data_IF_754819446739
#
_entry.id   IF_754819446739
#
_cell.length_a   1.000
_cell.length_b   1.000
_cell.length_c   1.000
_cell.angle_alpha   90.00
_cell.angle_beta   90.00
_cell.angle_gamma   90.00
#
_symmetry.space_group_name_H-M   'P 1'
#
loop_
_entity.id
_entity.type
_entity.pdbx_description
1 polymer ?
#
# COMPACT_ATOMS: atom_id res chain seq x y z
N UNK A 1 -7.67 23.09 -6.07
CA UNK A 1 -7.12 21.50 -6.92
C UNK A 1 -5.93 21.16 -5.69
N UNK A 2 -4.94 22.17 -5.47
CA UNK A 2 -3.77 22.00 -4.48
C UNK A 2 -4.24 21.52 -2.96
N UNK A 3 -5.27 21.54 -2.42
CA UNK A 3 -5.74 21.85 -1.10
C UNK A 3 -6.59 20.67 -1.31
N UNK A 4 -7.28 19.92 -2.61
CA UNK A 4 -7.61 18.35 -2.60
C UNK A 4 -6.48 17.24 -2.78
N UNK A 5 -5.34 17.39 -3.50
CA UNK A 5 -4.16 16.86 -3.80
C UNK A 5 -3.04 16.81 -2.04
N UNK A 6 -3.21 18.17 -1.28
CA UNK A 6 -2.51 17.86 -0.45
C UNK A 6 -3.26 17.15 0.91
N UNK A 7 -4.52 17.34 0.71
CA UNK A 7 -5.21 16.19 1.16
C UNK A 7 -4.97 14.51 1.34
N UNK A 8 -5.21 14.65 -0.44
CA UNK A 8 -4.66 12.90 -0.63
C UNK A 8 -3.36 12.57 -0.47
N UNK A 9 -2.46 13.30 -0.46
CA UNK A 9 -1.15 13.10 0.26
C UNK A 9 -0.80 12.88 1.59
N UNK A 10 -1.93 13.57 2.59
CA UNK A 10 -1.78 13.78 4.01
C UNK A 10 -2.59 12.33 4.45
N UNK A 11 -3.67 11.92 3.54
CA UNK A 11 -4.31 10.63 4.16
C UNK A 11 -4.11 9.21 3.15
N UNK A 12 -3.42 9.78 2.57
CA UNK A 12 -2.63 8.20 1.74
C UNK A 12 -2.63 6.93 1.70
N UNK A 13 -2.68 6.36 3.03
CA UNK A 13 -2.54 5.41 3.82
C UNK A 13 -4.09 5.14 3.83
N UNK A 14 -5.49 6.10 4.35
CA UNK A 14 -6.47 5.71 3.84
C UNK A 14 -7.14 5.85 3.03
N UNK A 15 -6.74 6.78 2.02
CA UNK A 15 -7.00 6.22 0.52
C UNK A 15 -6.74 4.99 -0.38
N UNK A 16 -5.60 4.40 -0.28
CA UNK A 16 -5.18 3.45 -0.33
C UNK A 16 -6.01 2.10 0.40
N UNK A 17 -6.15 2.25 1.41
CA UNK A 17 -7.08 1.41 1.79
C UNK A 17 -8.28 1.22 2.03
N UNK A 18 -8.99 2.41 1.51
CA UNK A 18 -10.53 2.79 0.87
C UNK A 18 -10.49 2.10 -0.81
N UNK A 19 -9.19 2.42 -1.75
CA UNK A 19 -9.02 1.97 -2.79
C UNK A 19 -9.40 0.13 -2.81
N UNK A 20 -8.26 -0.37 -2.17
CA UNK A 20 -8.38 -1.70 -1.72
C UNK A 20 -9.63 -2.37 -1.62
N UNK A 21 -10.32 -1.61 -0.78
CA UNK A 21 -11.60 -2.46 -0.24
C UNK A 21 -13.04 -2.56 -1.30
N UNK A 22 -12.45 -1.45 -1.89
CA UNK A 22 -13.38 -0.76 -3.21
C UNK A 22 -13.27 -2.27 -4.54
N UNK A 23 -11.80 -2.56 -4.53
CA UNK A 23 -11.55 -3.24 -5.76
C UNK A 23 -11.59 -4.71 -5.24
N UNK A 24 -11.21 -5.06 -3.79
CA UNK A 24 -11.84 -6.17 -3.45
C UNK A 24 -13.29 -6.32 -3.86
N UNK A 25 -14.38 -6.12 -3.46
CA UNK A 25 -15.66 -5.82 -3.52
C UNK A 25 -16.30 -5.94 -4.93
N UNK A 26 -15.43 -5.10 -5.69
CA UNK A 26 -15.79 -5.07 -7.47
C UNK A 26 -15.22 -6.77 -7.94
N UNK A 27 -13.93 -7.07 -7.17
CA UNK A 27 -13.73 -8.37 -8.11
C UNK A 27 -14.63 -9.07 -7.47
N UNK A 28 -15.24 -9.39 -6.27
CA UNK A 28 -16.12 -10.16 -5.51
C UNK A 28 -17.18 -10.74 -6.33
N UNK A 29 -17.97 -8.99 -6.33
CA UNK A 29 -19.03 -9.22 -7.39
C UNK A 29 -19.49 -9.25 -8.65
N UNK A 30 -18.31 -9.35 -9.19
CA UNK A 30 -17.93 -9.06 -10.63
C UNK A 30 -17.66 -10.68 -11.33
N UNK A 31 -16.91 -11.21 -10.49
CA UNK A 31 -16.73 -12.93 -11.19
C UNK A 31 -15.77 -13.55 -10.73
N UNK A 32 -15.18 -12.94 -9.14
CA UNK A 32 -14.00 -13.84 -8.46
C UNK A 32 -14.12 -15.43 -8.61
N UNK A 33 -12.62 -15.42 -8.27
CA UNK A 33 -12.66 -17.12 -8.79
C UNK A 33 -13.98 -17.53 -7.40
N UNK A 34 -14.58 -18.69 -7.77
CA UNK A 34 -15.44 -19.66 -7.25
C UNK A 34 -14.79 -20.13 -5.54
N UNK A 35 -13.41 -20.25 -5.97
CA UNK A 35 -12.87 -20.99 -4.75
C UNK A 35 -12.62 -20.03 -3.38
N UNK A 36 -12.29 -18.92 -4.00
CA UNK A 36 -12.25 -17.76 -3.03
C UNK A 36 -14.15 -16.98 -2.26
N UNK A 37 -15.28 -17.34 -2.85
CA UNK A 37 -16.25 -17.05 -3.01
C UNK A 37 -17.13 -17.86 -1.37
N UNK A 38 -17.64 -17.04 -0.37
CA UNK A 38 -18.16 -17.84 0.64
C UNK A 38 -19.71 -17.77 0.17
N UNK A 39 -20.07 -18.81 0.56
CA UNK A 39 -21.67 -19.48 0.32
C UNK A 39 -22.47 -18.06 0.50
N UNK A 40 -22.08 -17.57 1.99
CA UNK A 40 -23.00 -16.41 1.97
C UNK A 40 -22.38 -15.29 1.25
N UNK A 41 -22.52 -14.93 0.27
CA UNK A 41 -22.47 -13.63 -0.75
C UNK A 41 -22.13 -12.26 0.57
N UNK A 42 -23.41 -11.84 1.86
CA UNK A 42 -22.85 -11.09 3.09
C UNK A 42 -22.02 -11.47 3.46
N UNK A 43 -21.29 -12.39 4.17
CA UNK A 43 -20.24 -12.86 4.99
C UNK A 43 -19.10 -12.69 3.90
N UNK A 44 -18.79 -12.48 2.47
CA UNK A 44 -17.70 -12.80 2.05
C UNK A 44 -17.70 -11.41 1.91
N UNK A 45 -18.42 -10.61 1.77
CA UNK A 45 -18.49 -9.33 1.81
C UNK A 45 -17.77 -8.48 2.81
N UNK A 46 -18.44 -8.84 4.26
CA UNK A 46 -17.91 -7.96 5.53
C UNK A 46 -16.85 -8.65 5.64
N UNK A 47 -16.37 -10.22 5.31
CA UNK A 47 -14.68 -10.58 5.67
C UNK A 47 -13.78 -9.68 4.74
N UNK A 48 -14.34 -9.43 3.49
CA UNK A 48 -13.78 -8.55 2.48
C UNK A 48 -13.57 -7.12 3.26
N UNK A 49 -14.13 -6.44 3.73
CA UNK A 49 -13.84 -5.03 4.44
C UNK A 49 -13.29 -5.48 5.81
N UNK A 50 -13.39 -6.22 6.63
CA UNK A 50 -12.26 -6.55 7.74
C UNK A 50 -10.87 -6.80 7.07
N UNK A 51 -10.41 -7.70 6.14
CA UNK A 51 -9.50 -8.47 5.89
C UNK A 51 -8.32 -7.99 5.21
N UNK A 52 -9.31 -6.51 3.88
CA UNK A 52 -8.20 -6.23 3.58
C UNK A 52 -7.06 -5.07 4.04
N UNK A 53 -8.00 -3.92 5.37
CA UNK A 53 -6.61 -3.34 5.53
C UNK A 53 -5.89 -4.39 6.18
N UNK A 54 -6.54 -5.41 6.71
CA UNK A 54 -5.18 -6.62 7.81
C UNK A 54 -4.09 -6.58 6.43
N UNK A 55 -4.45 -7.11 5.62
CA UNK A 55 -3.66 -7.62 4.48
C UNK A 55 -2.87 -6.93 4.13
N UNK A 56 -3.37 -5.20 3.87
CA UNK A 56 -2.70 -4.20 3.64
C UNK A 56 -1.65 -3.89 4.58
N UNK A 57 -1.89 -3.75 5.88
CA UNK A 57 -0.99 -4.05 6.91
C UNK A 57 -0.05 -4.79 7.24
N UNK A 58 -0.09 -5.85 6.52
CA UNK A 58 0.83 -7.20 6.86
C UNK A 58 1.70 -6.81 5.49
N UNK A 59 1.41 -6.49 4.23
CA UNK A 59 2.14 -6.62 3.33
C UNK A 59 2.76 -4.70 2.80
N UNK A 60 2.12 -3.15 3.33
CA UNK A 60 2.64 -2.21 3.62
C UNK A 60 2.26 -1.43 4.82
N UNK A 61 3.21 -2.68 5.86
CA UNK A 61 3.19 -1.73 7.02
C UNK A 61 2.15 -0.81 8.17
N UNK A 62 2.33 -0.46 9.16
CA UNK A 62 1.75 0.48 10.20
C UNK A 62 2.15 2.23 9.77
N UNK A 63 0.98 2.82 9.54
CA UNK A 63 1.58 4.38 9.53
C UNK A 63 2.25 4.99 11.22
N UNK A 64 3.42 5.71 10.74
CA UNK A 64 3.86 5.58 12.05
C UNK A 64 4.62 7.26 12.19
N UNK A 65 4.56 7.64 13.33
CA UNK A 65 4.83 9.33 13.66
C UNK A 65 6.67 8.85 14.08
N UNK A 66 7.22 7.93 13.86
CA UNK A 66 8.61 7.66 14.21
C UNK A 66 9.40 7.14 12.98
N UNK A 67 10.31 7.86 12.42
CA UNK A 67 10.90 7.90 11.14
C UNK A 67 11.93 6.77 11.31
N UNK A 68 12.60 5.77 12.41
CA UNK A 68 12.97 4.05 12.59
C UNK A 68 11.64 3.64 11.76
N UNK A 69 10.46 3.67 12.73
CA UNK A 69 9.41 2.52 12.29
C UNK A 69 9.31 2.69 10.67
N UNK A 70 9.17 3.99 10.20
CA UNK A 70 9.36 3.96 8.49
C UNK A 70 10.19 3.38 7.76
N UNK A 71 11.35 3.61 8.22
CA UNK A 71 12.42 2.93 8.06
C UNK A 71 12.54 1.34 7.98
N UNK A 72 12.02 0.84 8.73
CA UNK A 72 11.53 -0.40 8.95
C UNK A 72 10.75 -1.09 8.28
N UNK A 73 9.19 -0.61 8.34
CA UNK A 73 8.37 -0.55 7.06
C UNK A 73 9.11 -0.38 5.85
N UNK A 74 9.66 0.28 5.20
CA UNK A 74 10.54 -0.13 3.86
C UNK A 74 11.61 -1.07 4.01
N UNK A 75 12.50 -1.75 5.03
CA UNK A 75 12.88 -2.76 4.96
C UNK A 75 12.39 -3.84 4.74
N UNK A 76 11.13 -4.37 5.45
CA UNK A 76 9.68 -4.81 5.43
C UNK A 76 9.48 -5.06 3.72
N UNK A 77 8.84 -3.78 2.91
CA UNK A 77 8.47 -3.59 1.47
C UNK A 77 9.90 -4.39 0.78
N UNK A 78 10.70 -4.26 1.20
CA UNK A 78 12.35 -4.58 0.16
C UNK A 78 12.13 -6.36 0.29
N UNK A 79 12.15 -7.14 1.56
CA UNK A 79 11.62 -7.87 1.75
C UNK A 79 10.85 -9.10 1.42
N UNK A 80 9.66 -8.23 1.38
CA UNK A 80 8.30 -8.65 0.79
C UNK A 80 8.58 -8.91 -0.93
N UNK A 81 9.01 -8.04 -1.39
CA UNK A 81 9.56 -8.07 -2.72
C UNK A 81 10.44 -8.74 -3.03
N UNK A 82 11.67 -9.04 -2.34
CA UNK A 82 12.48 -10.27 -2.47
C UNK A 82 12.62 -11.68 -2.27
N UNK A 83 10.86 -12.07 -1.57
CA UNK A 83 10.58 -13.22 -0.89
C UNK A 83 9.75 -13.69 -2.21
N UNK A 84 8.90 -12.67 -2.92
CA UNK A 84 8.23 -12.69 -4.09
C UNK A 84 9.04 -13.66 -5.03
N UNK A 85 10.17 -12.67 -5.14
CA UNK A 85 10.99 -12.59 -7.05
C UNK A 85 11.83 -14.05 -6.32
N UNK A 86 12.25 -14.35 -4.76
CA UNK A 86 12.73 -15.76 -4.66
C UNK A 86 12.14 -16.52 -4.93
N UNK A 87 10.54 -17.07 -4.53
CA UNK A 87 9.78 -17.52 -4.25
C UNK A 87 9.39 -18.19 -5.74
N UNK A 88 9.07 -16.96 -6.85
CA UNK A 88 8.25 -17.24 -7.83
C UNK A 88 9.23 -16.97 -8.61
N UNK A 89 10.49 -17.26 -8.79
CA UNK A 89 11.80 -17.99 -9.41
C UNK A 89 12.34 -19.62 -9.10
N UNK A 90 11.31 -20.05 -7.70
CA UNK A 90 11.83 -21.64 -7.67
C UNK A 90 10.59 -22.14 -7.79
N UNK A 91 9.17 -21.86 -8.16
CA UNK A 91 8.26 -22.46 -8.93
C UNK A 91 7.43 -21.84 -10.03
N UNK A 92 7.58 -22.88 -11.00
CA UNK A 92 7.00 -22.64 -12.32
C UNK A 92 6.21 -21.87 -12.20
N UNK A 93 4.90 -22.44 -11.59
CA UNK A 93 3.71 -22.28 -11.56
C UNK A 93 3.66 -20.42 -11.44
N UNK A 94 4.10 -19.71 -10.26
CA UNK A 94 4.56 -18.63 -9.95
C UNK A 94 5.52 -17.67 -10.90
N UNK A 95 6.33 -18.10 -11.84
CA UNK A 95 7.02 -17.21 -12.84
C UNK A 95 6.25 -16.13 -13.39
N UNK A 96 5.13 -16.48 -13.55
CA UNK A 96 4.29 -15.30 -14.41
C UNK A 96 4.02 -14.13 -13.36
N UNK A 97 4.20 -14.13 -12.08
CA UNK A 97 3.93 -13.30 -11.32
C UNK A 97 5.55 -11.93 -11.20
N UNK A 98 6.36 -12.76 -11.97
CA UNK A 98 7.93 -12.10 -11.49
C UNK A 98 7.46 -10.23 -12.13
N UNK A 99 6.88 -10.46 -13.60
CA UNK A 99 6.97 -9.21 -14.42
C UNK A 99 5.88 -8.24 -13.98
N UNK A 100 4.55 -9.19 -13.54
CA UNK A 100 3.31 -7.90 -12.53
C UNK A 100 4.02 -7.34 -11.50
N UNK A 101 4.60 -8.50 -10.34
CA UNK A 101 5.34 -7.63 -8.91
C UNK A 101 6.40 -6.72 -9.19
N UNK A 102 7.37 -6.81 -10.30
CA UNK A 102 8.17 -5.72 -10.86
C UNK A 102 7.31 -3.94 -11.01
N UNK A 103 6.50 -4.23 -12.10
CA UNK A 103 5.83 -3.16 -12.58
C UNK A 103 5.21 -2.41 -11.02
N UNK A 104 4.09 -3.58 -10.18
CA UNK A 104 3.84 -2.77 -9.16
C UNK A 104 4.82 -1.99 -8.36
N UNK A 105 6.13 -2.49 -8.25
CA UNK A 105 7.25 -1.91 -7.37
C UNK A 105 7.64 -0.93 -7.67
N UNK A 106 7.63 -0.58 -9.77
CA UNK A 106 7.99 0.89 -10.08
C UNK A 106 7.14 1.68 -10.17
N UNK A 107 5.66 1.44 -10.11
CA UNK A 107 4.36 2.59 -9.87
C UNK A 107 4.30 2.76 -8.33
N UNK A 108 4.45 1.88 -7.66
CA UNK A 108 4.62 1.92 -6.14
C UNK A 108 6.14 3.60 -5.83
N UNK A 109 6.74 3.05 -6.54
CA UNK A 109 8.33 3.89 -6.62
C UNK A 109 8.03 5.31 -6.78
N UNK A 110 7.61 5.22 -8.36
CA UNK A 110 7.16 6.64 -9.00
C UNK A 110 6.32 7.58 -8.07
N UNK A 111 5.12 6.82 -7.82
CA UNK A 111 3.86 7.67 -6.85
C UNK A 111 4.71 8.12 -5.78
N UNK A 112 5.32 7.34 -5.25
CA UNK A 112 6.13 7.55 -3.70
C UNK A 112 7.02 8.97 -4.06
N UNK A 113 7.78 8.87 -5.26
CA UNK A 113 8.52 10.16 -5.55
C UNK A 113 7.93 11.09 -5.64
N UNK A 114 6.85 11.26 -6.40
CA UNK A 114 5.73 12.10 -6.66
C UNK A 114 5.18 12.69 -5.43
N UNK A 115 4.24 11.88 -4.85
CA UNK A 115 4.20 12.55 -2.79
C UNK A 115 4.72 13.23 -2.47
N UNK A 116 6.35 12.62 -2.49
CA UNK A 116 7.68 12.76 -1.18
C UNK A 116 7.79 14.60 -1.71
N UNK A 117 8.15 14.61 -3.18
CA UNK A 117 8.41 16.24 -4.13
C UNK A 117 7.49 16.83 -3.42
N UNK A 118 6.04 16.71 -4.03
CA UNK A 118 4.64 17.51 -3.78
C UNK A 118 4.87 18.18 -1.94
N UNK A 119 5.27 16.82 -1.38
CA UNK A 119 5.13 17.30 0.46
C UNK A 119 6.05 18.35 0.74
N UNK A 120 7.26 17.93 0.36
CA UNK A 120 8.71 19.01 0.35
C UNK A 120 8.23 20.09 0.01
N UNK A 121 7.74 20.54 -1.18
CA UNK A 121 7.31 21.77 -1.75
C UNK A 121 5.84 22.49 -1.34
N UNK A 122 5.08 21.60 -0.50
CA UNK A 122 4.11 21.98 -0.06
C UNK A 122 3.35 21.79 1.77
N UNK A 123 4.50 21.67 2.43
CA UNK A 123 4.84 20.86 3.75
C UNK A 123 3.23 21.84 4.62
N UNK A 124 3.24 22.54 4.65
CA UNK A 124 2.78 23.98 5.20
C UNK A 124 1.06 23.08 5.21
N UNK A 125 0.64 22.68 3.70
CA UNK A 125 -0.59 22.55 3.55
C UNK A 125 -0.80 20.59 4.02
N UNK A 126 0.09 20.06 3.65
CA UNK A 126 0.28 18.66 3.97
C UNK A 126 -0.35 18.37 5.13
N UNK A 127 0.50 19.07 5.97
CA UNK A 127 0.63 18.50 7.87
C UNK A 127 -0.47 19.62 8.52
N UNK A 128 -0.62 20.73 7.78
CA UNK A 128 -2.38 21.53 8.59
C UNK A 128 -3.36 20.46 8.36
N UNK A 129 -3.20 19.94 6.97
CA UNK A 129 -4.73 18.65 7.11
C UNK A 129 -3.98 17.17 7.25
N UNK A 130 -3.10 17.10 8.20
CA UNK A 130 -2.60 15.98 9.19
C UNK A 130 -2.31 15.70 10.25
N UNK A 131 -3.51 16.46 11.55
CA UNK A 131 -2.49 16.86 12.60
C UNK A 131 -1.92 15.69 13.34
N UNK A 132 -0.62 15.27 13.40
CA UNK A 132 0.46 14.38 13.81
C UNK A 132 1.37 15.41 14.43
N UNK A 133 1.84 16.28 13.69
CA UNK A 133 3.02 17.38 14.75
C UNK A 133 2.60 18.30 15.32
N UNK A 134 2.38 17.83 16.48
CA UNK A 134 2.16 19.31 17.74
C UNK A 134 3.25 19.48 18.44
N UNK A 135 4.61 19.76 17.72
CA UNK A 135 5.97 20.38 18.71
C UNK A 135 6.36 21.71 18.63
N UNK A 136 6.27 22.36 19.50
CA UNK A 136 6.85 23.44 19.08
C UNK A 136 8.34 24.21 19.37
N UNK A 137 9.06 23.88 19.37
CA UNK A 137 10.13 23.17 20.02
C UNK A 137 11.04 22.70 18.80
N UNK A 138 10.73 22.18 17.74
CA UNK A 138 11.48 20.85 16.48
C UNK A 138 12.05 22.23 15.43
N UNK A 139 13.32 21.73 15.00
CA UNK A 139 13.79 22.59 13.57
C UNK A 139 12.72 22.59 12.10
N UNK A 140 12.20 23.40 11.82
CA UNK A 140 11.63 23.50 10.40
C UNK A 140 12.09 22.38 9.66
N UNK A 141 13.12 22.62 9.40
CA UNK A 141 14.26 21.65 8.07
C UNK A 141 13.99 20.48 8.72
N UNK A 142 14.28 19.80 9.59
CA UNK A 142 14.81 18.33 10.55
C UNK A 142 12.73 17.91 10.22
N UNK A 143 12.30 18.77 10.53
CA UNK A 143 10.48 18.61 10.63
C UNK A 143 10.17 17.88 9.30
N UNK A 144 10.17 19.14 7.94
CA UNK A 144 10.40 19.04 6.74
C UNK A 144 10.76 17.84 5.84
N UNK A 145 11.80 17.55 6.30
CA UNK A 145 13.15 16.40 6.50
C UNK A 145 12.50 14.86 6.51
N UNK A 146 12.41 14.79 7.54
CA UNK A 146 10.87 13.49 8.50
C UNK A 146 9.66 13.44 7.99
N UNK A 147 9.12 14.64 7.83
CA UNK A 147 7.71 14.58 6.85
C UNK A 147 7.99 13.95 5.35
N UNK A 148 8.25 14.44 5.10
CA UNK A 148 8.87 13.85 3.67
C UNK A 148 9.03 12.63 3.34
N UNK A 149 10.45 11.77 4.07
CA UNK A 149 10.34 10.83 4.04
C UNK A 149 9.34 9.73 4.31
N UNK A 150 8.68 9.80 5.32
CA UNK A 150 6.95 9.49 6.36
C UNK A 150 6.18 9.52 5.16
N UNK A 151 5.86 10.19 4.04
CA UNK A 151 5.13 10.71 2.96
C UNK A 151 5.69 9.74 1.72
N UNK A 152 6.96 9.67 1.95
CA UNK A 152 7.68 8.74 0.78
C UNK A 152 6.93 7.06 0.99
N UNK A 153 7.59 7.13 1.89
CA UNK A 153 7.39 5.28 2.85
C UNK A 153 5.64 4.89 2.79
N UNK A 154 5.06 5.93 3.53
CA UNK A 154 3.44 5.46 3.62
C UNK A 154 3.10 5.34 1.90
N UNK A 155 3.32 6.25 0.68
CA UNK A 155 2.70 6.19 -0.38
C UNK A 155 3.76 4.83 -1.09
N UNK A 156 4.68 4.64 -0.71
CA UNK A 156 5.61 3.59 -1.47
C UNK A 156 4.78 2.38 -0.87
N UNK A 157 4.72 1.91 0.16
CA UNK A 157 4.06 0.86 1.02
C UNK A 157 2.35 0.95 0.85
N UNK A 158 1.91 1.81 0.76
CA UNK A 158 0.23 2.00 0.46
C UNK A 158 0.36 1.39 -0.88
N UNK A 159 0.81 1.72 -2.40
CA UNK A 159 0.36 1.48 -3.34
C UNK A 159 1.00 0.12 -3.69
N UNK A 160 1.96 -0.23 -2.52
CA UNK A 160 2.74 -1.65 -2.96
C UNK A 160 1.88 -2.49 -2.72
N UNK A 161 1.16 -2.14 -1.30
CA UNK A 161 0.33 -3.33 -0.82
C UNK A 161 -1.23 -3.35 -1.65
N UNK A 162 -1.46 -1.99 -1.69
CA UNK A 162 -2.81 -2.12 -2.92
C UNK A 162 -2.37 -3.06 -4.00
N UNK A 163 -1.25 -2.96 -4.85
CA UNK A 163 -0.86 -3.22 -6.06
C UNK A 163 -0.50 -4.95 -6.26
N UNK A 164 0.03 -5.10 -4.67
CA UNK A 164 0.14 -7.03 -4.63
C UNK A 164 -0.96 -7.95 -4.09
N UNK A 165 -1.62 -7.32 -3.41
CA UNK A 165 -2.91 -8.03 -2.70
C UNK A 165 -3.90 -7.86 -4.21
N UNK A 166 -4.08 -6.56 -5.16
CA UNK A 166 -4.79 -7.10 -6.69
C UNK A 166 -4.21 -8.10 -7.00
N UNK A 167 -3.18 -8.04 -7.20
CA UNK A 167 -1.97 -8.91 -8.25
C UNK A 167 -2.41 -10.42 -7.70
N UNK A 168 -2.53 -10.73 -6.34
CA UNK A 168 -2.78 -12.26 -5.23
C UNK A 168 -4.45 -12.05 -6.23
N UNK A 169 -5.18 -11.58 -6.40
CA UNK A 169 -6.54 -11.37 -5.91
C UNK A 169 -6.77 -12.16 -7.92
N UNK A 170 -6.27 -11.53 -8.76
CA UNK A 170 -6.18 -11.93 -10.23
C UNK A 170 -5.69 -13.17 -10.25
N UNK A 171 -4.48 -13.75 -9.19
CA UNK A 171 -3.91 -14.82 -9.83
C UNK A 171 -4.17 -15.91 -8.84
N UNK A 172 -4.97 -15.90 -8.00
CA UNK A 172 -5.35 -16.91 -6.98
C UNK A 172 -5.51 -17.85 -7.58
N UNK A 173 -6.58 -18.71 -9.17
CA UNK A 173 -6.62 -19.57 -9.83
C UNK A 173 -5.32 -20.25 -10.00
N UNK A 174 -4.09 -19.50 -10.52
CA UNK A 174 -2.59 -20.24 -10.74
C UNK A 174 -2.41 -20.62 -8.99
N UNK A 175 -2.23 -20.11 -7.91
CA UNK A 175 -1.88 -20.40 -6.70
C UNK A 175 -2.22 -21.73 -6.40
N UNK A 176 -3.48 -21.79 -6.75
CA UNK A 176 -4.69 -22.94 -6.09
C UNK A 176 -4.17 -24.38 -7.19
N UNK A 177 -4.10 -24.40 -8.48
CA UNK A 177 -4.31 -25.57 -9.35
C UNK A 177 -2.79 -25.77 -9.31
N UNK A 178 -2.25 -25.61 -8.36
CA UNK A 178 -0.38 -25.99 -8.22
C UNK A 178 -0.28 -26.93 -6.77
N UNK A 179 -1.54 -26.77 -5.87
CA UNK A 179 -1.56 -28.02 -4.62
C UNK A 179 -2.66 -28.89 -5.08
#
# INVERSE_FOLDING_TARGET
MKTFNAWLIANVETVTTVLLIVFYELWYFTGGDEVLKFDSTAAGAALGLLLMPLMKIAVGGYPSRNTFADFFNLLIAVVVYTLIFVVAHNVAALHGMIAPAVVVALVSLMMAVIASVFTGRHMDEVVTLRMLYVNSNVDMFELKWKYTINRFTATFCGVSGLGLVALLLINVEYIIKVW
#
